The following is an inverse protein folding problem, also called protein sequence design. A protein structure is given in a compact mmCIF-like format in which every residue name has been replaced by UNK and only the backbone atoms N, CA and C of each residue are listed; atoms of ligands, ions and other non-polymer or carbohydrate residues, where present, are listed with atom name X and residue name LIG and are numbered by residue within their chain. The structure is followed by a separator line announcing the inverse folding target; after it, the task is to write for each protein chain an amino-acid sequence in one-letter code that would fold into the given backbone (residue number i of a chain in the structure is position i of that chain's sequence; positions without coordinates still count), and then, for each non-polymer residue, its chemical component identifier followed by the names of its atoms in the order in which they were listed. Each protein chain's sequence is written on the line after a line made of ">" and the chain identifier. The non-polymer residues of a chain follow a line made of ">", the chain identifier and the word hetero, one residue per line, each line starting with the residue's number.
data_IF_813718189592
#
_entry.id   IF_813718189592
#
_cell.length_a   1.000
_cell.length_b   1.000
_cell.length_c   1.000
_cell.angle_alpha   90.00
_cell.angle_beta   90.00
_cell.angle_gamma   90.00
#
_symmetry.space_group_name_H-M   'P 1'
#
loop_
_entity.id
_entity.type
_entity.pdbx_description
1 polymer ?
#
# COMPACT_ATOMS: atom_id res chain seq x y z
N UNK A 1 -16.80 -28.55 -26.88
CA UNK A 1 -16.17 -28.26 -25.68
C UNK A 1 -15.85 -26.46 -26.16
N UNK A 2 -16.42 -25.34 -25.56
CA UNK A 2 -16.04 -24.48 -26.48
C UNK A 2 -14.44 -23.76 -25.80
N UNK A 3 -13.73 -23.83 -26.47
CA UNK A 3 -12.39 -24.03 -26.32
C UNK A 3 -12.33 -22.39 -25.62
N UNK A 4 -11.96 -21.59 -24.66
CA UNK A 4 -12.05 -20.58 -24.01
C UNK A 4 -10.62 -20.12 -23.89
N UNK A 5 -10.10 -19.52 -24.84
CA UNK A 5 -8.73 -18.68 -24.67
C UNK A 5 -8.42 -17.71 -23.45
N UNK A 6 -7.44 -17.86 -22.80
CA UNK A 6 -7.57 -16.31 -21.99
C UNK A 6 -5.53 -16.10 -22.57
N UNK A 7 -6.19 -14.69 -22.42
CA UNK A 7 -4.51 -13.98 -23.22
C UNK A 7 -3.62 -14.05 -21.37
N UNK A 8 -4.09 -14.18 -20.36
CA UNK A 8 -3.44 -14.15 -19.16
C UNK A 8 -4.07 -15.03 -17.82
N UNK A 9 -3.36 -16.16 -17.80
CA UNK A 9 -3.62 -16.65 -16.59
C UNK A 9 -2.73 -16.58 -15.05
N UNK A 10 -3.26 -15.75 -14.28
CA UNK A 10 -2.98 -15.07 -13.14
C UNK A 10 -2.96 -16.44 -11.97
N UNK A 11 -1.54 -17.13 -11.00
CA UNK A 11 -2.01 -18.00 -10.15
C UNK A 11 -1.98 -17.31 -8.44
N UNK A 12 -2.96 -17.54 -7.88
CA UNK A 12 -3.00 -16.77 -6.61
C UNK A 12 -3.90 -16.02 -6.54
N UNK A 13 -4.39 -15.78 -5.90
CA UNK A 13 -5.21 -14.29 -5.63
C UNK A 13 -5.18 -13.64 -3.96
N UNK A 14 -4.12 -13.69 -4.02
CA UNK A 14 -3.62 -12.70 -2.79
C UNK A 14 -3.44 -11.19 -3.73
N UNK A 15 -3.30 -10.25 -3.04
CA UNK A 15 -3.32 -9.11 -3.29
C UNK A 15 -2.61 -8.26 -4.43
N UNK A 16 -1.63 -9.45 -4.77
CA UNK A 16 -0.71 -8.77 -5.82
C UNK A 16 -0.96 -9.42 -6.71
N UNK A 17 -1.49 -10.84 -7.40
CA UNK A 17 -2.73 -11.68 -7.84
C UNK A 17 -3.57 -10.77 -8.60
N UNK A 18 -4.57 -10.57 -7.39
CA UNK A 18 -5.80 -9.72 -7.71
C UNK A 18 -5.24 -7.95 -8.55
N UNK A 19 -4.43 -7.40 -8.06
CA UNK A 19 -3.86 -6.41 -8.64
C UNK A 19 -3.47 -6.55 -10.12
N UNK A 20 -2.75 -7.32 -9.96
CA UNK A 20 -2.37 -8.31 -11.56
C UNK A 20 -3.08 -8.70 -12.48
N UNK A 21 -4.11 -9.12 -12.17
CA UNK A 21 -5.63 -9.57 -13.46
C UNK A 21 -6.61 -8.28 -13.38
N UNK A 22 -6.39 -7.80 -12.38
CA UNK A 22 -7.01 -5.84 -12.65
C UNK A 22 -6.38 -5.25 -13.99
N UNK A 23 -5.28 -4.93 -13.50
CA UNK A 23 -4.02 -4.38 -14.21
C UNK A 23 -4.28 -5.16 -15.58
N UNK A 24 -4.58 -6.22 -15.63
CA UNK A 24 -4.45 -6.61 -16.92
C UNK A 24 -6.13 -6.25 -18.38
N UNK A 25 -6.95 -7.13 -17.20
CA UNK A 25 -8.45 -6.72 -17.59
C UNK A 25 -8.71 -5.27 -17.95
N UNK A 26 -8.14 -4.37 -17.43
CA UNK A 26 -8.18 -2.94 -17.62
C UNK A 26 -7.61 -2.36 -18.50
N UNK A 27 -6.70 -3.30 -19.41
CA UNK A 27 -6.27 -3.14 -20.50
C UNK A 27 -6.59 -3.91 -21.69
N UNK A 28 -8.12 -4.39 -21.41
CA UNK A 28 -8.49 -5.38 -22.56
C UNK A 28 -8.31 -7.04 -22.70
N UNK A 29 -7.52 -7.52 -21.86
CA UNK A 29 -7.15 -8.38 -21.85
C UNK A 29 -7.98 -9.36 -21.65
N UNK A 30 -8.05 -10.79 -21.83
CA UNK A 30 -9.08 -11.84 -21.31
C UNK A 30 -8.18 -12.46 -20.39
N UNK A 31 -8.88 -12.52 -18.97
CA UNK A 31 -7.62 -12.50 -17.80
C UNK A 31 -8.20 -13.86 -16.88
N UNK A 32 -7.94 -15.12 -16.54
CA UNK A 32 -8.06 -16.24 -15.60
C UNK A 32 -7.40 -16.24 -14.50
N UNK A 33 -7.65 -15.55 -13.32
CA UNK A 33 -7.11 -15.32 -11.70
C UNK A 33 -7.77 -17.01 -11.30
N UNK A 34 -6.75 -17.59 -10.69
CA UNK A 34 -6.81 -19.18 -9.93
C UNK A 34 -6.00 -18.64 -8.88
N UNK A 35 -7.52 -19.28 -7.71
CA UNK A 35 -6.97 -19.48 -6.01
C UNK A 35 -7.08 -20.90 -5.36
N UNK A 36 -5.93 -21.25 -5.37
CA UNK A 36 -6.52 -22.99 -4.54
C UNK A 36 -7.52 -23.14 -3.34
N UNK A 37 -7.50 -22.09 -2.76
CA UNK A 37 -8.35 -21.81 -1.72
C UNK A 37 -9.74 -20.84 -1.34
N UNK A 38 -9.54 -19.48 -0.82
CA UNK A 38 -10.27 -18.86 -0.62
C UNK A 38 -9.77 -17.64 -0.87
N UNK A 39 -10.05 -16.45 -1.36
CA UNK A 39 -9.67 -15.33 -1.78
C UNK A 39 -8.73 -14.54 -1.03
N UNK A 40 -7.24 -14.20 -1.31
CA UNK A 40 -6.63 -13.47 0.17
C UNK A 40 -6.09 -14.56 0.96
N UNK A 41 -6.77 -15.72 0.94
CA UNK A 41 -6.28 -16.73 2.20
C UNK A 41 -5.07 -16.47 2.81
N UNK A 42 -3.97 -16.25 1.88
CA UNK A 42 -2.70 -16.35 2.54
C UNK A 42 -2.38 -14.85 3.37
N UNK A 43 -0.98 -14.61 2.95
CA UNK A 43 -0.54 -13.51 3.69
C UNK A 43 -1.36 -12.10 3.70
N UNK A 44 -2.20 -12.26 2.52
CA UNK A 44 -2.84 -10.92 2.32
C UNK A 44 -4.03 -10.82 3.40
N UNK A 45 -4.31 -11.53 3.92
CA UNK A 45 -5.98 -11.34 5.24
C UNK A 45 -4.78 -10.97 6.38
N UNK A 46 -3.11 -11.81 6.48
CA UNK A 46 -2.72 -11.49 7.62
C UNK A 46 -1.40 -10.35 7.73
N UNK A 47 -1.81 -8.96 7.12
CA UNK A 47 -1.51 -8.59 7.59
C UNK A 47 -1.93 -7.76 8.81
N UNK A 48 -0.93 -6.27 8.98
CA UNK A 48 -1.63 -5.21 10.22
C UNK A 48 -2.52 -4.81 9.71
N UNK A 49 -2.76 -4.84 8.31
CA UNK A 49 -4.86 -4.27 7.84
C UNK A 49 -3.88 -2.19 7.97
N UNK A 50 -2.46 -2.41 8.07
CA UNK A 50 -2.05 -0.64 7.55
C UNK A 50 -1.67 -0.32 6.40
N UNK A 51 -1.89 0.48 5.86
CA UNK A 51 -1.07 1.11 4.76
C UNK A 51 -0.16 2.35 5.28
N UNK A 52 1.37 0.68 5.23
CA UNK A 52 1.96 2.52 6.00
C UNK A 52 3.86 1.88 4.92
N UNK A 53 4.48 3.20 5.23
CA UNK A 53 6.02 2.82 4.79
C UNK A 53 6.54 3.45 4.57
N UNK A 54 5.88 4.85 3.97
CA UNK A 54 6.91 6.11 4.25
C UNK A 54 7.65 6.89 5.08
N UNK A 55 6.98 6.30 6.26
CA UNK A 55 7.69 7.21 7.59
C UNK A 55 9.29 5.99 7.87
N UNK A 56 9.13 4.70 7.29
CA UNK A 56 10.79 3.92 7.60
C UNK A 56 11.23 3.93 6.91
N UNK A 57 10.72 4.29 5.48
CA UNK A 57 12.12 4.79 4.35
C UNK A 57 12.62 6.12 4.25
N UNK A 58 12.09 6.97 5.38
CA UNK A 58 12.37 8.48 4.79
C UNK A 58 13.76 8.02 6.06
N UNK A 59 13.96 7.45 7.33
CA UNK A 59 14.90 7.24 7.88
C UNK A 59 16.41 6.88 7.20
N UNK A 60 16.06 6.12 5.88
CA UNK A 60 17.32 5.51 5.11
C UNK A 60 17.14 6.53 3.54
N UNK A 61 16.72 7.54 3.64
CA UNK A 61 17.07 8.63 2.90
C UNK A 61 16.12 8.32 1.55
N UNK A 62 15.25 7.36 0.88
CA UNK A 62 14.21 7.03 0.35
C UNK A 62 13.59 7.58 -0.52
N UNK A 63 13.45 8.95 -1.14
CA UNK A 63 12.40 9.77 -0.81
C UNK A 63 11.58 9.61 -1.69
N UNK A 64 12.01 9.01 -2.89
CA UNK A 64 11.28 8.36 -4.19
C UNK A 64 10.23 7.78 -3.55
N UNK A 65 10.74 6.02 -2.72
CA UNK A 65 9.98 5.13 -2.48
C UNK A 65 8.46 5.86 -1.21
N UNK A 66 9.12 7.02 -0.61
CA UNK A 66 8.08 7.61 0.50
C UNK A 66 6.88 8.29 -0.20
N UNK A 67 7.50 9.34 -1.58
CA UNK A 67 6.28 9.83 -2.31
C UNK A 67 5.06 9.12 -3.40
N UNK A 68 5.93 7.60 -3.71
CA UNK A 68 5.37 7.06 -4.02
C UNK A 68 4.45 6.06 -3.24
N UNK A 69 4.87 5.95 -2.07
CA UNK A 69 3.83 5.41 -0.88
C UNK A 69 2.86 6.22 -0.37
N UNK A 70 2.97 7.60 -0.36
CA UNK A 70 2.31 8.56 -0.04
C UNK A 70 1.05 9.10 -1.04
N UNK A 71 1.70 8.88 -2.85
CA UNK A 71 0.51 8.78 -3.88
C UNK A 71 -0.22 7.98 -3.57
N UNK A 72 0.06 6.34 -3.60
CA UNK A 72 -0.71 5.36 -3.53
C UNK A 72 -1.66 5.05 -2.52
N UNK A 73 -1.52 5.61 -1.30
CA UNK A 73 -2.11 5.74 0.24
C UNK A 73 -3.26 6.93 -0.82
N UNK A 74 -3.17 7.73 -1.43
CA UNK A 74 -3.89 8.85 -1.74
C UNK A 74 -4.79 7.98 -2.48
N UNK A 75 -4.78 7.68 -3.45
CA UNK A 75 -5.30 6.77 -4.61
C UNK A 75 -6.33 5.77 -3.93
N UNK A 76 -5.38 4.65 -2.81
CA UNK A 76 -6.47 4.24 -2.42
C UNK A 76 -7.65 4.60 -1.54
N UNK A 77 -7.38 5.76 -0.82
CA UNK A 77 -8.47 6.59 -0.05
C UNK A 77 -9.71 6.99 -1.21
N UNK A 78 -9.17 7.51 -2.49
CA UNK A 78 -10.17 7.44 -3.47
C UNK A 78 -10.83 6.17 -4.19
N UNK A 79 -10.06 5.15 -4.51
CA UNK A 79 -10.43 4.13 -4.49
C UNK A 79 -11.72 3.03 -4.03
N UNK A 80 -11.16 3.11 -2.72
CA UNK A 80 -12.13 2.18 -1.72
C UNK A 80 -12.36 3.10 -0.40
N UNK A 81 -13.38 4.45 -0.45
CA UNK A 81 -13.76 5.04 0.79
C UNK A 81 -13.72 4.09 2.17
N UNK A 82 -14.75 3.31 1.06
CA UNK A 82 -15.38 2.40 2.49
C UNK A 82 -14.37 1.35 3.07
N UNK A 83 -13.44 1.04 2.56
CA UNK A 83 -12.41 0.07 3.11
C UNK A 83 -11.26 0.86 3.18
N UNK A 84 -10.87 2.02 3.20
CA UNK A 84 -9.95 2.71 3.45
C UNK A 84 -10.13 4.18 4.12
N UNK A 85 -9.25 4.00 5.46
CA UNK A 85 -9.57 5.25 6.34
C UNK A 85 -8.05 6.29 6.81
N UNK A 86 -7.81 7.64 6.87
CA UNK A 86 -7.15 8.23 7.53
C UNK A 86 -6.69 7.39 9.22
N UNK A 87 -6.06 6.98 9.58
CA UNK A 87 -5.86 6.66 10.97
C UNK A 87 -4.72 7.74 11.57
N UNK A 88 -4.88 8.06 13.14
CA UNK A 88 -3.46 8.81 13.71
C UNK A 88 -2.80 8.19 14.33
N UNK A 89 -1.59 7.56 14.08
CA UNK A 89 -0.33 7.30 14.78
C UNK A 89 0.16 8.17 16.10
N UNK A 90 0.53 7.56 16.77
CA UNK A 90 1.12 7.98 18.21
C UNK A 90 2.39 7.52 18.41
N UNK A 91 3.71 8.29 18.27
CA UNK A 91 5.21 7.52 18.33
C UNK A 91 5.39 8.48 19.61
N UNK A 92 5.14 7.29 20.54
CA UNK A 92 6.13 7.54 22.19
C UNK A 92 7.46 8.12 21.66
N UNK A 93 8.32 9.32 22.75
CA UNK A 93 9.81 9.59 22.63
C UNK A 93 9.83 9.45 24.00
N UNK A 94 10.76 8.59 24.36
CA UNK A 94 11.61 8.40 25.57
C UNK A 94 12.91 8.74 25.83
N UNK A 95 13.32 9.22 26.97
CA UNK A 95 14.74 9.48 27.25
C UNK A 95 15.76 8.62 27.00
N UNK A 96 15.23 7.31 27.11
CA UNK A 96 16.44 5.96 26.32
C UNK A 96 16.14 5.94 25.07
N UNK A 97 14.77 6.66 24.27
CA UNK A 97 15.17 6.30 23.03
C UNK A 97 15.98 6.79 22.00
N UNK A 98 16.77 6.01 20.45
CA UNK A 98 17.61 6.26 20.24
C UNK A 98 17.42 7.25 19.10
N UNK A 99 16.60 7.83 18.80
CA UNK A 99 16.53 8.57 17.82
C UNK A 99 16.12 10.51 19.26
N UNK A 100 16.30 11.27 19.31
CA UNK A 100 16.65 12.62 20.11
C UNK A 100 15.08 13.51 19.42
N UNK A 101 14.35 14.04 19.97
CA UNK A 101 12.65 14.65 20.00
C UNK A 101 13.50 15.21 18.58
N UNK A 102 14.02 16.11 18.21
CA UNK A 102 14.58 17.09 17.29
C UNK A 102 14.76 16.13 16.05
N UNK A 103 15.44 15.01 15.50
CA UNK A 103 15.77 13.96 14.74
C UNK A 103 13.80 13.68 14.28
N UNK A 104 13.28 13.32 15.41
CA UNK A 104 11.82 13.03 14.96
C UNK A 104 10.99 13.98 14.22
N UNK A 105 11.30 14.84 14.69
CA UNK A 105 10.05 16.52 14.51
C UNK A 105 10.62 16.37 13.24
N UNK A 106 11.97 16.62 12.73
CA UNK A 106 12.36 17.33 11.56
C UNK A 106 11.90 16.00 10.75
N UNK A 107 11.73 14.36 10.78
CA UNK A 107 11.70 13.46 10.00
C UNK A 107 10.12 13.79 9.64
N UNK A 108 9.16 13.63 10.63
CA UNK A 108 7.56 13.84 10.34
C UNK A 108 7.32 15.59 9.79
N UNK A 109 7.96 16.46 10.32
CA UNK A 109 7.86 17.40 9.26
C UNK A 109 7.96 17.27 8.06
N UNK A 110 9.48 16.84 7.30
CA UNK A 110 9.88 16.32 5.90
C UNK A 110 8.68 15.21 5.25
N UNK A 111 8.12 14.21 6.28
CA UNK A 111 7.16 13.69 5.79
C UNK A 111 5.93 14.12 5.51
N UNK A 112 5.69 15.13 6.43
CA UNK A 112 3.92 15.88 6.13
C UNK A 112 4.08 17.15 4.97
N UNK A 113 5.63 16.98 4.11
CA UNK A 113 5.81 18.00 3.37
C UNK A 113 5.86 17.25 2.06
N UNK A 114 6.54 16.00 1.96
CA UNK A 114 6.57 14.95 0.78
C UNK A 114 5.27 14.39 0.91
N UNK A 115 4.54 14.48 1.49
CA UNK A 115 2.75 13.94 1.36
C UNK A 115 1.62 14.73 0.92
N UNK A 116 2.31 15.93 0.84
CA UNK A 116 2.02 16.87 -0.14
C UNK A 116 0.58 17.20 1.01
N UNK A 117 0.72 17.92 1.79
CA UNK A 117 -0.82 19.06 2.98
C UNK A 117 -1.41 18.31 2.34
N UNK A 118 -2.26 17.30 3.25
CA UNK A 118 -3.36 16.75 3.84
C UNK A 118 -3.89 18.15 4.09
N UNK A 119 -4.64 18.87 2.63
CA UNK A 119 -5.79 19.67 2.93
C UNK A 119 -6.86 18.99 2.63
N UNK A 120 -7.33 19.69 4.72
CA UNK A 120 -8.65 19.51 4.56
C UNK A 120 -9.30 18.62 4.14
#
# INVERSE_FOLDING_TARGET
>A
MTDTSYDVVVVGAGIHGAGVAQAAAARGYTVLLLEQTEIAAGTSSRSSKLIHGGLRYLETGQLALVRECLRERALLLRNAPDLVALKPFYLPIYKSSRRGRFKIRLGLSLYALLGGQLCH
#
